data_IF_102058494848
#
_entry.id   IF_102058494848
#
_cell.length_a   1.000
_cell.length_b   1.000
_cell.length_c   1.000
_cell.angle_alpha   90.00
_cell.angle_beta   90.00
_cell.angle_gamma   90.00
#
_symmetry.space_group_name_H-M   'P 1'
#
loop_
_entity.id
_entity.type
_entity.pdbx_description
1 polymer ?
#
# COMPACT_ATOMS: atom_id res chain seq x y z
N UNK A 1 -23.10 -2.93 0.11
CA UNK A 1 -23.87 -3.19 -0.59
C UNK A 1 -22.90 -4.50 -1.48
N UNK A 2 -22.79 -5.67 -1.11
CA UNK A 2 -22.00 -6.92 -1.32
C UNK A 2 -22.78 -7.82 -1.79
N UNK A 3 -21.44 -8.40 -2.83
CA UNK A 3 -22.04 -9.66 -3.85
C UNK A 3 -20.75 -10.88 -3.34
N UNK A 4 -20.75 -11.90 -3.41
CA UNK A 4 -20.30 -13.30 -2.96
C UNK A 4 -19.99 -13.90 -4.67
N UNK A 5 -19.04 -13.85 -4.64
CA UNK A 5 -18.92 -14.53 -6.35
C UNK A 5 -17.91 -16.09 -5.67
N UNK A 6 -17.69 -17.42 -6.35
CA UNK A 6 -16.59 -18.72 -6.34
C UNK A 6 -15.08 -17.75 -6.78
N UNK A 7 -14.75 -18.53 -5.59
CA UNK A 7 -12.82 -17.73 -6.11
C UNK A 7 -12.17 -18.92 -7.18
N UNK A 8 -12.87 -19.52 -7.09
CA UNK A 8 -12.01 -20.75 -7.88
C UNK A 8 -11.78 -20.35 -9.56
N UNK A 9 -12.23 -19.26 -9.96
CA UNK A 9 -12.32 -18.50 -11.51
C UNK A 9 -11.42 -17.36 -11.30
N UNK A 10 -10.59 -16.93 -10.41
CA UNK A 10 -10.12 -15.26 -10.71
C UNK A 10 -9.15 -15.40 -9.02
N UNK A 11 -8.09 -15.42 -10.13
CA UNK A 11 -7.24 -14.84 -8.65
C UNK A 11 -6.90 -13.49 -8.46
N UNK A 12 -6.23 -12.83 -6.79
CA UNK A 12 -6.45 -11.78 -7.01
C UNK A 12 -5.59 -10.47 -8.26
N UNK A 13 -4.47 -11.28 -8.61
CA UNK A 13 -3.77 -10.86 -9.73
C UNK A 13 -4.64 -10.46 -10.45
N UNK A 14 -5.25 -11.38 -11.49
CA UNK A 14 -6.12 -11.44 -12.44
C UNK A 14 -7.09 -10.45 -11.98
N UNK A 15 -8.13 -10.53 -11.27
CA UNK A 15 -8.98 -9.18 -10.78
C UNK A 15 -8.15 -7.61 -10.72
N UNK A 16 -7.19 -7.54 -10.44
CA UNK A 16 -6.41 -6.70 -10.68
C UNK A 16 -5.94 -6.17 -11.69
N UNK A 17 -5.74 -7.20 -12.98
CA UNK A 17 -5.24 -7.12 -14.39
C UNK A 17 -6.89 -6.38 -15.04
N UNK A 18 -8.26 -6.58 -14.70
CA UNK A 18 -9.23 -6.95 -15.28
C UNK A 18 -9.92 -5.58 -15.08
N UNK A 19 -9.86 -4.82 -13.76
CA UNK A 19 -10.51 -3.60 -13.35
C UNK A 19 -10.13 -2.34 -13.82
N UNK A 20 -10.58 -1.58 -14.59
CA UNK A 20 -10.17 -0.46 -15.18
C UNK A 20 -9.99 0.68 -13.93
N UNK A 21 -10.24 0.54 -12.77
CA UNK A 21 -10.31 1.56 -11.53
C UNK A 21 -8.83 2.06 -11.46
N UNK A 22 -8.90 3.25 -10.61
CA UNK A 22 -7.83 3.94 -10.33
C UNK A 22 -7.36 3.91 -9.21
N UNK A 23 -6.00 3.91 -8.72
CA UNK A 23 -5.24 3.94 -7.83
C UNK A 23 -5.50 2.33 -6.89
N UNK A 24 -5.11 1.42 -7.38
CA UNK A 24 -5.91 0.45 -7.51
C UNK A 24 -4.51 -0.23 -6.46
N UNK A 25 -5.33 -0.75 -5.35
CA UNK A 25 -4.07 -1.47 -4.03
C UNK A 25 -4.69 -3.16 -4.05
N UNK A 26 -3.19 -3.84 -3.95
CA UNK A 26 -3.40 -5.02 -3.98
C UNK A 26 -2.42 -5.62 -2.55
N UNK A 27 -3.19 -6.42 -1.58
CA UNK A 27 -2.48 -6.72 -0.41
C UNK A 27 -2.51 -8.35 -0.35
N UNK A 28 -1.84 -8.89 -0.26
CA UNK A 28 -1.59 -10.38 -0.43
C UNK A 28 -0.95 -10.16 0.87
N UNK A 29 -1.05 -11.76 1.58
CA UNK A 29 -0.87 -12.72 2.62
C UNK A 29 -0.10 -13.50 1.90
N UNK A 30 1.50 -13.78 2.17
CA UNK A 30 2.42 -15.11 1.42
C UNK A 30 2.28 -16.21 2.62
N UNK A 31 1.84 -17.27 2.54
CA UNK A 31 2.03 -17.99 3.53
C UNK A 31 3.48 -18.32 4.14
N UNK A 32 3.66 -18.37 4.94
CA UNK A 32 5.10 -18.65 5.97
C UNK A 32 4.16 -20.29 6.19
N UNK A 33 3.32 -20.08 6.91
CA UNK A 33 2.62 -21.18 7.62
C UNK A 33 1.09 -21.43 6.74
N UNK A 34 0.50 -22.32 6.37
CA UNK A 34 -0.67 -22.14 5.34
C UNK A 34 -1.90 -21.98 6.48
N UNK A 35 -1.68 -21.60 8.02
CA UNK A 35 -3.24 -20.98 8.52
C UNK A 35 -3.13 -19.82 8.42
N UNK A 36 -1.70 -19.18 8.18
CA UNK A 36 -2.03 -17.32 8.59
C UNK A 36 -2.32 -16.10 6.92
N UNK A 37 -2.34 -17.13 5.92
CA UNK A 37 -2.72 -15.98 4.88
C UNK A 37 -3.71 -16.85 4.17
N UNK A 38 -4.96 -16.18 4.86
CA UNK A 38 -5.85 -16.33 4.79
C UNK A 38 -7.02 -15.68 3.27
N UNK A 39 -6.79 -14.30 3.12
CA UNK A 39 -6.88 -13.65 3.20
C UNK A 39 -6.21 -12.59 2.15
N UNK A 40 -6.64 -12.33 0.79
CA UNK A 40 -6.10 -11.01 -0.13
C UNK A 40 -7.31 -9.61 -0.44
N UNK A 41 -6.38 -8.71 -0.25
CA UNK A 41 -7.77 -7.57 -0.30
C UNK A 41 -6.94 -6.71 -1.69
N UNK A 42 -8.10 -6.44 -2.66
CA UNK A 42 -7.93 -5.49 -3.67
C UNK A 42 -8.97 -4.47 -3.59
N UNK A 43 -8.06 -3.13 -3.27
CA UNK A 43 -8.92 -1.75 -3.69
C UNK A 43 -8.81 -0.78 -4.18
N UNK A 44 -10.25 -0.06 -5.10
CA UNK A 44 -10.09 0.58 -6.09
C UNK A 44 -10.95 1.69 -5.97
N UNK A 45 -10.29 2.86 -6.32
CA UNK A 45 -11.08 4.23 -6.95
C UNK A 45 -11.57 4.67 -5.60
N UNK A 46 -10.23 5.22 -5.30
CA UNK A 46 -10.20 5.53 -3.49
C UNK A 46 -11.11 6.88 -3.95
N UNK A 47 -11.82 7.30 -2.60
CA UNK A 47 -12.57 8.50 -2.60
C UNK A 47 -12.01 9.67 -2.07
N UNK A 48 -10.99 9.64 -1.52
CA UNK A 48 -9.94 10.68 -1.72
C UNK A 48 -8.57 10.10 -1.03
N UNK A 49 -7.55 10.90 -1.63
CA UNK A 49 -6.10 11.45 -1.44
C UNK A 49 -5.73 12.12 0.59
N UNK A 50 -5.02 11.22 1.27
CA UNK A 50 -4.83 12.04 2.24
C UNK A 50 -3.01 11.83 2.23
N UNK A 51 -2.45 12.85 2.10
CA UNK A 51 -1.15 13.10 1.71
C UNK A 51 -0.20 14.51 3.02
N UNK A 52 0.79 13.80 4.05
CA UNK A 52 1.23 14.62 4.69
C UNK A 52 2.82 14.93 4.35
N UNK A 53 3.55 16.39 3.86
CA UNK A 53 4.70 16.22 3.72
C UNK A 53 5.18 17.90 3.68
N UNK A 54 6.46 17.86 4.47
CA UNK A 54 7.21 18.61 4.82
C UNK A 54 6.14 19.74 5.62
N UNK A 55 5.43 18.89 6.70
CA UNK A 55 4.69 19.79 7.78
C UNK A 55 3.17 20.24 7.31
N UNK A 56 3.19 19.82 6.38
CA UNK A 56 1.87 20.23 5.74
C UNK A 56 0.37 19.09 5.13
N UNK A 57 -0.50 18.96 5.51
CA UNK A 57 -1.40 17.91 5.48
C UNK A 57 -2.43 18.25 4.52
N UNK A 58 -2.55 17.58 3.68
CA UNK A 58 -3.37 17.53 2.43
C UNK A 58 -4.61 16.51 2.38
N UNK A 59 -5.36 16.89 1.90
CA UNK A 59 -6.93 15.98 1.20
C UNK A 59 -7.10 16.67 -0.20
N UNK A 60 -6.81 15.53 -0.62
CA UNK A 60 -7.21 16.27 -2.63
C UNK A 60 -5.98 17.16 -2.80
N UNK A 61 -4.94 17.21 -2.44
CA UNK A 61 -4.39 18.31 -2.58
C UNK A 61 -4.38 20.06 -2.21
N UNK A 62 -5.99 19.66 -1.10
CA UNK A 62 -6.08 21.16 -0.69
C UNK A 62 -5.62 20.71 1.15
N UNK A 63 -5.18 21.99 1.58
CA UNK A 63 -4.46 22.34 2.89
C UNK A 63 -5.06 22.01 4.20
N UNK A 64 -5.06 21.05 4.83
CA UNK A 64 -6.03 20.71 6.18
C UNK A 64 -5.14 21.32 7.10
N UNK A 65 -5.31 22.23 8.04
CA UNK A 65 -4.66 22.66 9.52
C UNK A 65 -5.24 21.45 10.59
N UNK A 66 -4.51 20.09 10.78
CA UNK A 66 -5.06 19.83 11.58
C UNK A 66 -3.67 18.58 11.53
N UNK A 67 -3.38 17.98 13.11
CA UNK A 67 -2.58 16.72 13.13
C UNK A 67 -3.07 16.03 12.18
N UNK A 68 -1.92 15.21 11.45
CA UNK A 68 -2.02 14.34 10.58
C UNK A 68 -2.73 12.78 11.29
N UNK A 69 -2.08 12.44 12.16
CA UNK A 69 -2.63 10.97 12.72
C UNK A 69 -3.40 10.96 13.37
N UNK A 70 -3.91 12.31 14.03
CA UNK A 70 -5.57 12.45 14.28
C UNK A 70 -6.88 12.58 13.41
N UNK A 71 -6.14 13.38 12.60
CA UNK A 71 -7.04 13.17 10.87
C UNK A 71 -7.16 11.51 10.60
N UNK A 72 -6.08 10.81 10.43
CA UNK A 72 -6.19 9.49 10.06
C UNK A 72 -6.65 8.60 10.98
N UNK A 73 -6.92 8.74 11.97
CA UNK A 73 -7.18 7.93 12.98
C UNK A 73 -8.89 8.47 13.29
N UNK A 74 -9.39 9.55 13.04
CA UNK A 74 -10.97 9.59 12.53
C UNK A 74 -11.52 9.26 11.44
N UNK A 75 -10.65 9.34 10.12
CA UNK A 75 -11.20 8.63 9.10
C UNK A 75 -11.64 7.09 9.41
N UNK A 76 -10.59 6.12 10.14
CA UNK A 76 -10.86 4.80 10.63
C UNK A 76 -11.23 4.41 11.44
N UNK A 77 -11.96 5.36 12.49
CA UNK A 77 -13.44 5.33 12.87
C UNK A 77 -14.60 5.00 12.05
N UNK A 78 -14.86 5.47 10.80
CA UNK A 78 -15.64 5.40 9.87
C UNK A 78 -15.93 3.89 9.26
N UNK A 79 -14.82 3.08 9.38
CA UNK A 79 -14.51 1.40 9.05
C UNK A 79 -15.96 0.46 9.43
N UNK A 80 -16.57 -0.09 8.67
CA UNK A 80 -17.36 -1.06 9.35
C UNK A 80 -16.85 -2.46 9.39
N UNK A 81 -16.77 -2.96 10.66
CA UNK A 81 -16.60 -4.40 10.76
C UNK A 81 -17.59 -4.98 10.34
N UNK A 82 -17.10 -5.44 9.53
CA UNK A 82 -17.84 -6.82 8.82
C UNK A 82 -17.23 -8.02 9.58
N UNK A 83 -17.92 -8.97 10.42
CA UNK A 83 -17.80 -9.72 11.64
C UNK A 83 -16.59 -10.91 10.37
N UNK A 84 -16.43 -10.91 9.90
CA UNK A 84 -15.90 -12.30 8.83
C UNK A 84 -14.90 -11.94 7.97
N UNK A 85 -14.51 -10.12 7.56
CA UNK A 85 -13.77 -10.43 6.69
C UNK A 85 -12.33 -9.22 7.43
N UNK A 86 -11.24 -9.17 7.09
CA UNK A 86 -10.46 -8.45 7.43
C UNK A 86 -10.20 -7.12 7.04
N UNK A 87 -10.88 -6.33 6.10
CA UNK A 87 -11.09 -5.12 6.15
C UNK A 87 -12.72 -4.62 5.76
N UNK A 88 -13.15 -3.39 5.93
CA UNK A 88 -13.86 -3.09 5.96
C UNK A 88 -14.16 -1.49 5.85
N UNK A 89 -13.77 -1.23 4.12
CA UNK A 89 -12.88 0.12 4.02
C UNK A 89 -12.70 0.62 5.04
N UNK A 90 -11.85 1.93 4.32
CA UNK A 90 -10.78 2.61 4.98
C UNK A 90 -9.60 3.13 4.77
N UNK A 91 -8.64 3.27 5.32
CA UNK A 91 -7.50 3.88 4.68
C UNK A 91 -6.08 3.27 4.24
N UNK A 92 -5.64 3.31 3.17
CA UNK A 92 -4.70 1.81 3.02
C UNK A 92 -3.22 2.72 2.38
N UNK A 93 -2.25 2.87 2.51
CA UNK A 93 -1.28 3.44 2.39
C UNK A 93 0.14 3.20 3.35
N UNK A 94 0.96 4.30 3.52
CA UNK A 94 2.16 4.01 4.24
C UNK A 94 2.00 5.34 5.56
N UNK A 95 3.00 5.23 6.55
CA UNK A 95 3.71 5.93 7.60
C UNK A 95 4.84 6.02 7.37
N UNK A 96 5.83 7.27 6.72
CA UNK A 96 7.27 7.19 6.64
C UNK A 96 7.55 7.09 8.37
N UNK A 97 8.87 6.55 8.61
CA UNK A 97 9.58 6.11 9.49
C UNK A 97 9.84 7.63 10.13
N UNK A 98 9.83 8.77 9.20
CA UNK A 98 10.23 10.30 9.78
C UNK A 98 9.31 10.94 10.28
N UNK A 99 8.23 10.53 10.47
CA UNK A 99 6.44 11.33 11.23
C UNK A 99 6.96 11.17 12.61
N UNK A 100 8.03 10.25 13.34
CA UNK A 100 8.18 10.57 14.40
C UNK A 100 8.69 11.67 15.17
N UNK A 101 9.36 12.27 14.30
CA UNK A 101 9.75 13.97 14.26
C UNK A 101 8.63 15.02 14.80
N UNK A 102 7.88 14.69 14.45
CA UNK A 102 6.65 15.47 15.02
C UNK A 102 6.26 15.80 16.48
N UNK A 103 6.92 14.06 16.57
CA UNK A 103 6.36 13.62 18.05
C UNK A 103 7.18 13.85 19.44
N UNK A 104 8.28 13.20 18.29
CA UNK A 104 9.53 13.54 19.72
C UNK A 104 11.01 13.80 19.24
N UNK A 105 11.67 14.53 20.10
CA UNK A 105 13.09 15.17 19.54
C UNK A 105 14.06 14.19 19.36
N UNK A 106 14.00 13.94 18.22
CA UNK A 106 15.14 12.51 17.54
C UNK A 106 16.20 13.37 16.84
N UNK A 107 16.85 14.55 17.05
CA UNK A 107 17.98 15.39 16.26
C UNK A 107 17.49 15.65 14.98
N UNK A 108 18.46 16.00 14.62
CA UNK A 108 18.42 16.21 12.86
C UNK A 108 18.32 14.85 11.84
N UNK A 109 17.18 15.35 11.44
CA UNK A 109 16.81 14.32 10.36
C UNK A 109 18.10 14.30 9.09
N UNK A 110 18.01 13.37 8.35
CA UNK A 110 18.50 13.73 7.26
C UNK A 110 18.46 14.39 6.13
N UNK A 111 18.79 15.02 4.82
CA UNK A 111 18.42 15.07 3.83
C UNK A 111 17.66 14.40 3.02
N UNK A 112 16.16 14.60 2.81
CA UNK A 112 15.57 13.90 2.25
C UNK A 112 15.72 14.01 0.23
N UNK A 113 15.99 13.32 -0.17
CA UNK A 113 17.09 12.89 -1.40
C UNK A 113 15.99 12.26 -2.58
N UNK A 114 14.78 11.15 -2.16
CA UNK A 114 13.71 10.67 -2.54
C UNK A 114 12.39 11.14 -2.74
N UNK A 115 12.68 12.42 -1.79
CA UNK A 115 10.58 13.27 -2.18
C UNK A 115 9.55 12.55 -2.08
N UNK A 116 9.69 11.55 -0.78
CA UNK A 116 8.60 10.63 -0.50
C UNK A 116 7.69 11.66 0.28
N UNK A 117 5.93 11.50 0.74
CA UNK A 117 5.67 12.32 1.66
C UNK A 117 5.94 11.04 2.60
N UNK A 118 6.03 11.71 4.26
CA UNK A 118 6.04 11.41 5.26
C UNK A 118 4.79 10.53 5.49
N UNK A 119 3.59 10.86 5.11
CA UNK A 119 2.47 9.77 4.90
C UNK A 119 1.88 9.78 3.61
N UNK A 120 1.36 8.86 3.44
CA UNK A 120 0.33 8.92 2.24
C UNK A 120 -0.27 7.99 2.21
N UNK A 121 -2.03 8.09 1.94
CA UNK A 121 -2.76 7.09 2.54
C UNK A 121 -3.73 7.45 0.79
N UNK A 122 -4.44 6.34 0.56
CA UNK A 122 -5.73 6.83 0.18
C UNK A 122 -7.14 5.82 0.32
N UNK A 123 -8.05 6.77 0.68
CA UNK A 123 -9.39 5.99 1.32
C UNK A 123 -10.67 5.35 0.46
N UNK A 124 -10.73 3.88 0.72
CA UNK A 124 -11.75 3.12 -0.10
C UNK A 124 -12.91 2.91 0.35
N UNK A 125 -13.71 2.61 -0.32
CA UNK A 125 -14.83 2.02 0.31
C UNK A 125 -15.69 1.38 -1.08
N UNK A 126 -14.94 0.98 -2.07
CA UNK A 126 -15.25 -0.08 -3.03
C UNK A 126 -13.80 -0.95 -2.98
N UNK A 127 -14.24 -2.16 -2.74
CA UNK A 127 -13.12 -3.10 -2.69
C UNK A 127 -13.79 -4.74 -2.55
N UNK A 128 -12.58 -5.78 -2.86
CA UNK A 128 -12.70 -7.12 -2.93
C UNK A 128 -11.80 -7.39 -1.77
N UNK A 129 -12.78 -8.53 -1.08
CA UNK A 129 -11.90 -9.51 -0.30
C UNK A 129 -11.80 -11.15 -0.89
N UNK A 130 -10.77 -11.68 -1.03
CA UNK A 130 -10.61 -12.75 -2.07
C UNK A 130 -10.66 -13.88 -0.14
N UNK A 131 -11.23 -14.76 0.30
CA UNK A 131 -11.47 -15.44 1.37
C UNK A 131 -10.90 -17.15 0.69
N UNK A 132 -9.20 -16.93 0.51
CA UNK A 132 -9.04 -18.28 0.44
C UNK A 132 -9.53 -19.84 0.81
N UNK A 133 -9.36 -19.73 2.25
CA UNK A 133 -10.29 -21.09 3.19
C UNK A 133 -11.74 -21.21 2.57
N UNK A 134 -12.43 -19.90 2.09
CA UNK A 134 -13.66 -20.16 1.87
C UNK A 134 -13.66 -20.70 0.42
N UNK A 135 -12.87 -20.15 -0.14
CA UNK A 135 -13.43 -20.26 -1.93
C UNK A 135 -13.97 -18.84 -2.26
N UNK A 136 -14.23 -17.98 -1.83
CA UNK A 136 -15.22 -16.97 -1.84
C UNK A 136 -14.49 -15.48 -2.43
N UNK A 137 -15.07 -14.80 -3.65
CA UNK A 137 -14.65 -13.62 -3.49
C UNK A 137 -15.60 -12.62 -3.08
N UNK A 138 -15.69 -11.83 -2.11
CA UNK A 138 -16.52 -10.86 -1.39
C UNK A 138 -15.99 -9.54 -2.31
N UNK A 139 -16.99 -8.60 -3.07
CA UNK A 139 -16.93 -7.48 -3.94
C UNK A 139 -17.89 -6.31 -3.70
N UNK A 140 -17.42 -5.79 -2.43
CA UNK A 140 -18.26 -4.86 -1.70
C UNK A 140 -17.73 -3.41 -2.37
N UNK A 141 -19.07 -2.66 -2.92
CA UNK A 141 -19.38 -1.19 -2.92
C UNK A 141 -20.39 -0.51 -1.99
N UNK A 142 -19.57 0.44 -1.18
CA UNK A 142 -19.73 1.34 -0.11
C UNK A 142 -20.00 2.72 -0.11
N UNK A 143 -20.58 3.37 0.89
CA UNK A 143 -20.90 4.96 0.66
C UNK A 143 -20.48 5.36 2.10
N UNK A 144 -19.38 4.95 2.71
CA UNK A 144 -18.29 5.58 4.18
C UNK A 144 -18.58 6.41 4.37
N UNK A 145 -17.47 6.91 3.21
CA UNK A 145 -16.88 8.82 3.07
C UNK A 145 -17.63 9.33 1.93
N UNK A 146 -18.96 8.46 1.04
CA UNK A 146 -18.98 9.74 0.03
C UNK A 146 -20.62 9.49 0.63
N UNK A 147 -21.50 10.41 -0.87
CA UNK A 147 -23.00 10.47 -0.39
C UNK A 147 -23.26 9.62 -1.39
N UNK A 148 -22.78 8.65 -1.96
CA UNK A 148 -23.65 7.30 -2.91
C UNK A 148 -24.92 6.90 -2.77
N UNK A 149 -26.17 6.95 -3.55
CA UNK A 149 -27.01 6.00 -3.32
C UNK A 149 -27.24 4.77 -3.31
N UNK A 150 -28.23 3.62 -3.22
CA UNK A 150 -28.26 2.50 -3.41
C UNK A 150 -28.03 2.26 -4.76
N UNK A 151 -28.61 3.17 -5.70
CA UNK A 151 -29.29 2.69 -7.30
C UNK A 151 -27.25 3.03 -7.59
N UNK A 152 -26.73 4.03 -7.45
CA UNK A 152 -25.14 4.52 -7.55
C UNK A 152 -24.50 3.42 -7.47
N UNK A 153 -24.17 2.55 -6.22
CA UNK A 153 -23.59 1.51 -5.35
C UNK A 153 -23.95 0.06 -6.42
N UNK A 154 -25.15 -0.05 -6.92
CA UNK A 154 -25.51 -0.89 -7.79
C UNK A 154 -25.15 -1.11 -8.95
N UNK A 155 -24.77 -0.30 -9.36
CA UNK A 155 -24.61 0.40 -10.77
C UNK A 155 -22.97 -0.04 -10.73
N UNK A 156 -22.27 0.39 -9.81
CA UNK A 156 -20.79 0.33 -9.60
C UNK A 156 -20.31 -0.66 -9.58
N UNK A 157 -21.19 -1.83 -8.66
CA UNK A 157 -21.29 -3.37 -8.20
C UNK A 157 -21.23 -4.19 -9.65
N UNK A 158 -22.66 -3.79 -10.70
CA UNK A 158 -22.60 -4.34 -11.77
C UNK A 158 -21.60 -3.77 -12.94
N UNK A 159 -21.07 -2.93 -12.71
CA UNK A 159 -19.79 -2.87 -13.26
C UNK A 159 -18.58 -3.20 -13.05
N UNK A 160 -18.14 -3.55 -11.99
CA UNK A 160 -17.16 -4.83 -11.45
C UNK A 160 -17.11 -5.56 -11.76
N UNK A 161 -18.52 -6.39 -11.99
CA UNK A 161 -18.95 -7.66 -11.92
C UNK A 161 -18.84 -7.97 -13.67
N UNK A 162 -19.29 -7.09 -14.64
CA UNK A 162 -18.74 -7.09 -16.17
C UNK A 162 -17.41 -6.89 -16.30
N UNK A 163 -16.53 -6.32 -16.00
CA UNK A 163 -15.36 -5.75 -15.54
C UNK A 163 -14.48 -7.10 -15.82
N UNK A 164 -14.55 -7.97 -14.91
CA UNK A 164 -14.22 -8.91 -13.56
C UNK A 164 -14.94 -10.36 -15.40
N UNK A 165 -15.04 -10.28 -16.07
CA UNK A 165 -15.81 -11.19 -16.98
C UNK A 165 -14.56 -11.02 -18.41
N UNK A 166 -14.14 -9.78 -18.42
CA UNK A 166 -13.78 -9.67 -19.83
C UNK A 166 -12.20 -10.11 -19.66
N UNK A 167 -11.68 -10.51 -20.50
CA UNK A 167 -10.26 -11.63 -20.55
C UNK A 167 -9.56 -10.18 -20.31
N UNK A 168 -7.83 -10.66 -19.44
CA UNK A 168 -7.50 -9.54 -18.92
C UNK A 168 -6.38 -9.27 -20.73
N UNK A 169 -5.94 -8.46 -21.08
CA UNK A 169 -5.43 -8.21 -21.61
C UNK A 169 -3.97 -9.07 -21.72
N UNK A 170 -3.61 -9.66 -23.13
CA UNK A 170 -2.58 -10.80 -22.96
C UNK A 170 -1.53 -9.84 -23.48
N UNK A 171 -1.08 -8.98 -22.44
CA UNK A 171 0.48 -8.64 -22.26
C UNK A 171 1.51 -8.71 -21.43
N UNK A 172 1.47 -10.53 -21.87
CA UNK A 172 2.82 -10.76 -21.56
C UNK A 172 3.18 -10.75 -23.12
N UNK A 173 3.94 -9.44 -23.16
CA UNK A 173 4.96 -8.73 -24.35
C UNK A 173 6.22 -9.58 -23.57
N UNK A 174 7.05 -9.68 -24.08
CA UNK A 174 8.39 -10.16 -23.41
C UNK A 174 9.15 -9.31 -22.70
N UNK A 175 8.58 -9.45 -21.54
CA UNK A 175 9.63 -8.92 -20.51
C UNK A 175 10.77 -8.65 -20.70
N UNK A 176 11.48 -7.40 -21.20
CA UNK A 176 12.84 -7.48 -21.38
C UNK A 176 13.60 -7.70 -19.90
N UNK A 177 14.13 -8.49 -20.08
CA UNK A 177 14.74 -9.64 -19.02
C UNK A 177 15.78 -8.99 -18.76
N UNK A 178 16.42 -8.17 -19.05
CA UNK A 178 17.53 -7.48 -18.84
C UNK A 178 18.19 -7.26 -17.83
N UNK A 179 19.79 -7.98 -17.26
CA UNK A 179 20.05 -8.02 -16.04
C UNK A 179 19.77 -6.02 -15.28
N UNK A 180 19.37 -5.78 -14.13
CA UNK A 180 18.90 -4.91 -13.58
C UNK A 180 20.36 -4.32 -13.31
N UNK A 181 20.97 -3.06 -13.60
CA UNK A 181 22.23 -2.52 -13.08
C UNK A 181 21.95 -1.40 -11.51
N UNK A 182 22.09 -2.37 -10.63
CA UNK A 182 22.28 -1.53 -9.36
C UNK A 182 23.39 -0.28 -9.48
N UNK A 183 23.35 0.69 -9.07
CA UNK A 183 23.89 1.41 -8.39
C UNK A 183 23.92 1.67 -6.81
N UNK A 184 25.09 1.45 -5.90
CA UNK A 184 24.85 2.16 -4.58
C UNK A 184 25.29 3.52 -4.27
N UNK A 185 24.49 3.89 -3.91
CA UNK A 185 24.77 5.27 -3.06
C UNK A 185 25.90 5.64 -2.24
N UNK A 186 26.24 4.72 -1.33
CA UNK A 186 27.87 4.75 -0.80
C UNK A 186 28.79 3.78 -1.65
N UNK A 187 30.00 4.52 -1.36
CA UNK A 187 31.17 3.64 -2.14
C UNK A 187 31.43 2.37 -1.41
N UNK A 188 31.85 1.59 -2.05
CA UNK A 188 32.27 0.60 -0.73
C UNK A 188 33.26 0.41 0.44
N UNK A 189 33.87 1.01 0.22
CA UNK A 189 35.30 1.62 0.72
C UNK A 189 34.53 2.38 2.23
N UNK A 190 33.99 3.53 1.63
CA UNK A 190 32.81 4.50 2.57
C UNK A 190 31.88 3.29 4.04
N UNK A 191 31.24 2.51 3.07
CA UNK A 191 30.71 1.87 3.79
C UNK A 191 31.14 0.58 4.79
N UNK A 192 32.34 0.30 4.40
CA UNK A 192 33.50 -0.61 4.99
C UNK A 192 33.99 0.20 6.54
N UNK A 193 33.98 1.69 6.30
CA UNK A 193 34.32 2.66 7.62
C UNK A 193 33.32 2.42 8.26
N UNK A 194 32.17 2.43 7.99
CA UNK A 194 31.00 2.62 8.99
C UNK A 194 30.69 1.33 9.64
N UNK A 195 30.86 -0.17 8.88
CA UNK A 195 31.12 -1.41 9.41
C UNK A 195 32.02 -1.29 10.76
N UNK A 196 33.87 -0.61 10.30
CA UNK A 196 34.71 -0.66 11.87
C UNK A 196 34.19 0.50 12.55
N UNK A 197 33.50 1.47 12.53
CA UNK A 197 33.03 2.43 13.29
C UNK A 197 31.96 1.66 14.32
N UNK A 198 30.69 1.04 13.53
CA UNK A 198 29.83 0.42 14.29
C UNK A 198 30.43 -0.73 15.41
N UNK A 199 31.61 -1.25 14.88
CA UNK A 199 32.00 -2.53 15.75
C UNK A 199 32.94 -1.67 16.95
N UNK A 200 33.37 -0.49 16.76
CA UNK A 200 34.24 -0.22 17.64
C UNK A 200 32.94 0.46 19.10
N UNK A 201 32.16 1.09 18.78
CA UNK A 201 31.01 1.69 19.25
C UNK A 201 30.46 0.49 20.22
N UNK A 202 30.54 -0.67 19.74
CA UNK A 202 29.55 -1.97 20.41
C UNK A 202 30.46 -2.49 21.48
N UNK A 203 32.34 -2.30 20.67
CA UNK A 203 33.15 -2.98 21.88
C UNK A 203 33.42 -1.39 22.63
N UNK A 204 33.02 -0.26 22.60
CA UNK A 204 33.00 0.38 23.97
C UNK A 204 31.94 0.68 24.54
N UNK A 205 31.00 -0.02 24.63
CA UNK A 205 29.75 -0.22 24.93
C UNK A 205 28.99 0.92 24.85
N UNK A 206 28.97 1.63 23.78
CA UNK A 206 27.67 2.53 23.59
C UNK A 206 26.56 1.83 22.50
N UNK A 207 26.13 0.84 22.38
CA UNK A 207 25.62 0.21 21.43
C UNK A 207 25.66 -1.07 21.50
N UNK A 208 24.47 -2.27 21.95
CA UNK A 208 25.10 -3.66 21.71
C UNK A 208 24.73 -4.27 19.93
N UNK A 209 23.66 -3.47 19.32
CA UNK A 209 23.27 -4.12 17.82
C UNK A 209 23.00 -3.05 16.62
N UNK A 210 23.62 -2.68 16.12
CA UNK A 210 23.43 -1.68 15.00
C UNK A 210 23.41 -2.43 13.42
N UNK A 211 22.28 -2.26 12.68
CA UNK A 211 21.59 -2.76 11.31
C UNK A 211 22.25 -1.18 10.22
N UNK A 212 23.26 -1.24 9.75
CA UNK A 212 23.88 -0.55 8.62
C UNK A 212 22.91 -0.98 7.56
N UNK A 213 22.72 0.04 6.93
CA UNK A 213 21.76 0.17 5.22
C UNK A 213 22.30 0.66 4.66
N UNK A 214 21.96 0.28 2.86
CA UNK A 214 22.74 1.37 1.88
C UNK A 214 20.99 1.22 0.61
N UNK A 215 21.48 2.46 0.43
CA UNK A 215 20.35 2.44 -0.79
C UNK A 215 21.27 1.92 -1.92
N UNK A 216 20.47 1.07 -3.10
CA UNK A 216 20.84 0.96 -4.32
C UNK A 216 19.64 1.27 -5.21
N UNK A 217 19.78 1.92 -6.48
CA UNK A 217 19.09 2.44 -7.45
C UNK A 217 19.53 1.60 -8.94
N UNK A 218 18.21 0.99 -9.48
CA UNK A 218 18.20 0.86 -10.82
C UNK A 218 17.21 1.83 -11.56
N UNK A 219 17.46 1.87 -13.29
CA UNK A 219 16.77 2.21 -13.85
C UNK A 219 15.35 1.32 -14.48
N UNK A 220 14.36 0.92 -14.39
CA UNK A 220 13.50 -0.02 -14.68
C UNK A 220 12.67 0.92 -15.74
N UNK A 221 12.22 0.22 -17.15
CA UNK A 221 11.40 0.19 -18.27
C UNK A 221 10.29 -0.83 -18.08
N UNK A 222 9.17 -0.48 -18.12
CA UNK A 222 8.22 -1.09 -18.33
C UNK A 222 6.95 -0.50 -17.03
N UNK A 223 5.87 -1.80 -16.45
CA UNK A 223 4.91 -1.81 -15.99
C UNK A 223 6.16 -2.67 -14.86
N UNK A 224 6.12 -1.73 -13.46
CA UNK A 224 6.28 -1.86 -12.09
C UNK A 224 5.61 -3.39 -12.06
N UNK A 225 4.26 -3.80 -12.48
CA UNK A 225 3.06 -4.76 -12.01
C UNK A 225 3.69 -5.91 -12.35
N UNK A 226 4.79 -5.99 -13.54
CA UNK A 226 5.20 -7.05 -14.79
C UNK A 226 6.36 -7.83 -13.94
N UNK A 227 6.68 -7.24 -12.37
CA UNK A 227 7.73 -8.00 -11.45
C UNK A 227 7.18 -8.33 -10.52
#
# INVERSE_FOLDING_TARGET
>A
MERIIHGDVLSPILAYMRLNGQHKVILESIPREKENARFSILAYNPVFEIKFKNGVLYQNGQVIDRDPLDFLYEVTQKSQHHSDLPFGGGAIGFVGYDMISLYEEVGQLPEDTIGTPDMHFFVYESYMVFDHKKEKIHIIEDALYSDRSNDELEVALNQVLEELKIPAPNEFEDLDVSPLQFRPHIAPQKFEEMVETARDLIRNGDMFQCVLSQRFSAEVTGNPFDF
#
